data_IF_515762073599
#
_entry.id   IF_515762073599
#
_cell.length_a   1.000
_cell.length_b   1.000
_cell.length_c   1.000
_cell.angle_alpha   90.00
_cell.angle_beta   90.00
_cell.angle_gamma   90.00
#
_symmetry.space_group_name_H-M   'P 1'
#
loop_
_entity.id
_entity.type
_entity.pdbx_description
1 polymer ?
#
# COMPACT_ATOMS: atom_id res chain seq x y z
N UNK A 1 10.41 -19.49 17.02
CA UNK A 1 9.24 -19.23 15.67
C UNK A 1 10.28 -19.26 14.44
N UNK A 2 9.88 -19.88 13.78
CA UNK A 2 10.82 -19.66 12.39
C UNK A 2 10.47 -18.72 11.73
N UNK A 3 10.96 -17.74 11.13
CA UNK A 3 10.45 -16.99 10.38
C UNK A 3 10.06 -16.85 9.05
N UNK A 4 8.94 -17.46 8.31
CA UNK A 4 7.93 -17.73 7.28
C UNK A 4 8.47 -17.69 6.27
N UNK A 5 8.73 -18.99 5.53
CA UNK A 5 9.85 -19.13 4.14
C UNK A 5 9.21 -17.83 3.24
N UNK A 6 10.18 -17.01 2.49
CA UNK A 6 9.51 -16.05 1.10
C UNK A 6 9.03 -16.92 0.37
N UNK A 7 8.28 -16.52 -0.76
CA UNK A 7 7.89 -16.65 -1.76
C UNK A 7 8.52 -16.57 -3.04
N UNK A 8 8.54 -17.98 -3.80
CA UNK A 8 9.48 -17.96 -5.31
C UNK A 8 8.46 -17.08 -5.80
N UNK A 9 8.57 -15.48 -5.87
CA UNK A 9 8.23 -14.83 -6.91
C UNK A 9 7.61 -15.54 -8.30
N UNK A 10 8.27 -15.79 -8.73
CA UNK A 10 8.14 -16.73 -10.18
C UNK A 10 7.13 -17.62 -10.36
N UNK A 11 6.76 -18.52 -9.11
CA UNK A 11 5.45 -18.70 -8.90
C UNK A 11 4.20 -18.52 -7.98
N UNK A 12 4.29 -17.39 -7.93
CA UNK A 12 2.94 -16.65 -7.33
C UNK A 12 1.95 -16.64 -8.32
N UNK A 13 0.73 -17.59 -7.72
CA UNK A 13 -0.59 -17.45 -8.76
C UNK A 13 -1.16 -15.78 -8.16
N UNK A 14 -1.34 -14.61 -9.00
CA UNK A 14 -2.73 -14.13 -8.39
C UNK A 14 -3.85 -14.52 -8.09
N UNK A 15 -4.41 -15.18 -8.24
CA UNK A 15 -5.75 -15.71 -7.63
C UNK A 15 -5.61 -16.36 -6.55
N UNK A 16 -4.39 -16.45 -5.63
CA UNK A 16 -4.06 -16.95 -4.16
C UNK A 16 -4.61 -15.59 -3.59
N UNK A 17 -4.44 -14.25 -4.14
CA UNK A 17 -4.76 -13.15 -3.38
C UNK A 17 -6.06 -12.41 -3.56
N UNK A 18 -7.08 -13.15 -4.22
CA UNK A 18 -8.11 -13.19 -4.00
C UNK A 18 -9.07 -12.93 -2.72
N UNK A 19 -9.76 -12.09 -2.42
CA UNK A 19 -10.72 -12.22 -0.58
C UNK A 19 -11.77 -12.23 -1.46
N UNK A 20 -12.88 -13.10 -1.06
CA UNK A 20 -14.32 -13.21 -1.05
C UNK A 20 -15.03 -13.77 0.32
N UNK A 21 -14.31 -14.14 1.57
CA UNK A 21 -14.37 -14.37 2.79
C UNK A 21 -13.26 -14.25 3.60
N UNK A 22 -13.68 -13.85 4.97
CA UNK A 22 -12.79 -13.72 6.10
C UNK A 22 -11.44 -14.35 6.07
N UNK A 23 -11.80 -16.32 5.34
CA UNK A 23 -10.59 -16.99 6.13
C UNK A 23 -9.81 -16.52 4.42
N UNK A 24 -10.06 -15.94 3.06
CA UNK A 24 -9.45 -15.70 2.34
C UNK A 24 -8.56 -14.18 3.23
N UNK A 25 -9.33 -13.56 3.85
CA UNK A 25 -8.58 -12.45 4.53
C UNK A 25 -6.81 -13.09 4.78
N UNK A 26 -7.54 -13.91 5.99
CA UNK A 26 -6.56 -14.46 7.00
C UNK A 26 -5.12 -15.09 5.72
N UNK A 27 -5.48 -15.53 5.08
CA UNK A 27 -4.45 -16.51 3.94
C UNK A 27 -4.27 -15.51 3.26
N UNK A 28 -4.48 -14.21 2.43
CA UNK A 28 -3.98 -13.38 1.92
C UNK A 28 -3.22 -12.66 2.37
N UNK A 29 -3.51 -12.64 3.95
CA UNK A 29 -2.28 -11.31 4.46
C UNK A 29 -1.32 -12.34 5.12
N UNK A 30 -0.96 -13.81 5.36
CA UNK A 30 0.08 -14.65 5.42
C UNK A 30 0.95 -14.16 4.04
N UNK A 31 0.33 -14.81 3.41
CA UNK A 31 1.05 -14.60 1.94
C UNK A 31 1.21 -13.16 2.09
N UNK A 32 1.01 -12.04 1.94
CA UNK A 32 1.40 -10.82 1.53
C UNK A 32 2.37 -10.45 2.98
N UNK A 33 2.44 -11.00 3.70
CA UNK A 33 3.81 -11.00 4.47
C UNK A 33 5.38 -11.83 4.40
N UNK A 34 4.80 -13.14 3.19
CA UNK A 34 5.76 -13.69 2.77
C UNK A 34 6.49 -13.33 1.23
N UNK A 35 5.40 -12.90 0.64
CA UNK A 35 5.54 -12.01 -0.61
C UNK A 35 6.65 -10.81 -0.32
N UNK A 36 6.25 -9.61 0.86
CA UNK A 36 6.96 -9.02 0.76
C UNK A 36 8.72 -9.22 1.93
N UNK A 37 8.69 -10.34 2.52
CA UNK A 37 10.24 -10.98 2.49
C UNK A 37 10.85 -11.21 1.29
N UNK A 38 10.41 -11.92 0.41
CA UNK A 38 10.61 -12.05 -1.10
C UNK A 38 11.19 -10.65 -1.87
N UNK A 39 10.29 -9.36 -1.77
CA UNK A 39 10.89 -8.26 -2.36
C UNK A 39 11.56 -7.68 -1.30
N UNK A 40 11.49 -7.77 -0.17
CA UNK A 40 12.90 -7.20 0.74
C UNK A 40 14.42 -7.96 -0.16
N UNK A 41 14.25 -9.40 0.22
CA UNK A 41 15.30 -9.82 -0.24
C UNK A 41 15.73 -9.69 -1.63
N UNK A 42 14.98 -9.51 -2.84
CA UNK A 42 15.00 -8.86 -4.17
C UNK A 42 15.87 -7.11 -4.31
N UNK A 43 15.33 -6.49 -3.27
CA UNK A 43 15.89 -5.40 -3.22
C UNK A 43 17.27 -5.36 -2.28
N UNK A 44 17.46 -6.27 -1.84
CA UNK A 44 18.62 -6.46 -1.12
C UNK A 44 19.89 -6.76 -2.19
N UNK A 45 19.34 -7.81 -2.79
CA UNK A 45 19.89 -8.01 -4.53
C UNK A 45 20.06 -6.93 -5.63
N UNK A 46 19.26 -5.65 -5.51
CA UNK A 46 19.17 -4.86 -6.14
C UNK A 46 20.36 -3.85 -5.37
N UNK A 47 20.85 -3.77 -4.30
CA UNK A 47 21.70 -3.15 -3.83
C UNK A 47 21.59 -2.24 -2.66
N UNK A 48 19.87 -2.31 -2.75
CA UNK A 48 19.73 -1.68 -0.84
C UNK A 48 20.43 -2.31 -0.12
N UNK A 49 21.21 -1.39 0.73
CA UNK A 49 20.90 -1.56 2.59
C UNK A 49 20.29 -2.68 2.98
N UNK A 50 20.34 -3.66 4.03
CA UNK A 50 19.14 -4.47 4.51
C UNK A 50 18.22 -3.47 5.17
N UNK A 51 18.48 -2.50 6.09
CA UNK A 51 18.22 -1.86 6.74
C UNK A 51 16.53 -1.28 6.05
N UNK A 52 17.42 -0.15 4.94
CA UNK A 52 16.82 0.33 3.85
C UNK A 52 15.94 -0.05 3.09
N UNK A 53 16.44 -1.65 2.93
CA UNK A 53 15.08 -3.00 2.73
C UNK A 53 14.05 -2.87 3.24
N UNK A 54 14.31 -3.06 4.32
CA UNK A 54 13.16 -3.64 5.88
C UNK A 54 12.19 -2.23 5.56
N UNK A 55 13.05 -1.18 6.28
CA UNK A 55 12.25 0.36 5.96
C UNK A 55 11.27 0.90 4.88
N UNK A 56 11.04 0.10 3.40
CA UNK A 56 10.92 -0.08 2.37
C UNK A 56 9.69 -1.28 2.67
N UNK A 57 10.10 -1.81 2.59
CA UNK A 57 9.02 -3.43 3.21
C UNK A 57 8.16 -2.79 4.04
N UNK A 58 8.21 -2.00 5.54
CA UNK A 58 7.51 -1.52 6.22
C UNK A 58 6.25 -0.68 6.01
N UNK A 59 6.84 0.13 5.16
CA UNK A 59 5.41 1.18 4.43
C UNK A 59 4.93 0.40 3.75
N UNK A 60 5.58 -0.73 2.54
CA UNK A 60 4.18 -1.11 1.47
C UNK A 60 3.83 -2.33 2.42
N UNK A 61 4.24 -2.86 3.93
CA UNK A 61 3.24 -3.82 4.48
C UNK A 61 2.01 -3.23 5.09
N UNK A 62 2.11 -1.73 5.80
CA UNK A 62 1.40 -0.75 5.87
C UNK A 62 0.38 -0.70 5.44
N UNK A 63 0.39 -0.41 4.15
CA UNK A 63 -0.42 0.05 3.00
C UNK A 63 -0.71 -1.40 2.33
N UNK A 64 -0.59 -2.81 2.30
CA UNK A 64 -0.80 -3.41 2.08
C UNK A 64 -2.21 -4.36 2.64
N UNK A 65 -1.54 -4.72 3.91
CA UNK A 65 -2.20 -5.32 5.22
C UNK A 65 -3.09 -4.40 5.67
N UNK A 66 -2.91 -3.40 6.18
CA UNK A 66 -3.99 -2.94 7.25
C UNK A 66 -5.34 -2.05 5.72
N UNK A 67 -4.60 -1.58 4.94
CA UNK A 67 -5.28 -0.26 3.98
C UNK A 67 -6.00 -1.80 2.78
N UNK A 68 -5.48 -2.18 2.45
CA UNK A 68 -5.61 -3.20 0.76
C UNK A 68 -6.45 -4.46 1.05
N UNK A 69 -5.85 -5.21 2.15
CA UNK A 69 -6.34 -6.29 2.54
C UNK A 69 -7.47 -5.94 3.38
N UNK A 70 -7.23 -5.61 4.88
CA UNK A 70 -7.88 -5.36 5.66
C UNK A 70 -8.98 -4.36 4.96
N UNK A 71 -9.15 -3.24 5.01
CA UNK A 71 -9.99 -2.27 5.22
C UNK A 71 -10.63 -2.26 4.11
N UNK A 72 -9.89 -2.73 2.52
CA UNK A 72 -10.80 -2.97 0.99
C UNK A 72 -11.79 -4.41 1.01
N UNK A 73 -10.16 -5.17 1.35
CA UNK A 73 -10.73 -6.91 1.06
C UNK A 73 -10.42 -6.28 -0.47
N UNK A 74 -9.36 -6.06 -1.36
CA UNK A 74 -8.68 -6.33 -2.62
C UNK A 74 -7.96 -6.83 -2.91
N UNK A 75 -7.88 -7.55 -4.11
CA UNK A 75 -6.43 -8.39 -4.82
C UNK A 75 -5.03 -7.43 -4.91
N UNK A 76 -3.85 -7.77 -3.66
CA UNK A 76 -2.89 -6.73 -4.28
C UNK A 76 -1.98 -6.79 -5.50
N UNK A 77 -2.43 -7.84 -6.23
CA UNK A 77 -1.63 -8.03 -7.31
C UNK A 77 -2.59 -7.52 -8.56
N UNK A 78 -3.41 -6.89 -8.41
CA UNK A 78 -5.20 -6.30 -9.12
C UNK A 78 -5.55 -5.23 -8.55
N UNK A 79 -4.47 -4.65 -8.08
CA UNK A 79 -5.02 -3.28 -7.23
C UNK A 79 -5.77 -2.45 -8.01
N UNK A 80 -6.78 -1.81 -7.61
CA UNK A 80 -7.57 -0.84 -8.24
C UNK A 80 -6.48 0.88 -8.56
N UNK A 81 -6.70 1.30 -9.48
CA UNK A 81 -5.84 2.74 -10.04
C UNK A 81 -6.12 4.01 -8.39
N UNK A 82 -7.38 4.06 -8.34
CA UNK A 82 -7.56 4.90 -7.19
C UNK A 82 -6.99 4.51 -5.26
N UNK A 83 -6.46 3.77 -5.57
CA UNK A 83 -6.32 3.12 -3.77
C UNK A 83 -4.89 3.81 -3.44
N UNK A 84 -4.33 3.86 -4.10
CA UNK A 84 -2.99 4.91 -3.50
C UNK A 84 -3.40 6.03 -3.14
N UNK A 85 -4.14 6.83 -4.18
CA UNK A 85 -4.88 8.07 -3.71
C UNK A 85 -5.51 8.07 -2.32
N UNK A 86 -6.86 6.73 -2.30
CA UNK A 86 -7.59 7.23 -0.89
C UNK A 86 -6.69 6.65 0.00
N UNK A 87 -5.57 5.60 0.12
CA UNK A 87 -4.57 5.55 1.22
C UNK A 87 -4.39 6.72 1.15
N UNK A 88 -3.41 7.44 0.84
CA UNK A 88 -2.91 8.27 1.45
C UNK A 88 -3.57 9.94 1.09
N UNK A 89 -4.35 10.54 0.22
CA UNK A 89 -5.39 11.39 0.70
C UNK A 89 -6.49 11.09 1.56
N UNK A 90 -6.78 10.29 2.23
CA UNK A 90 -8.35 10.23 2.78
C UNK A 90 -7.37 8.73 4.43
N UNK A 91 -7.58 7.95 3.99
CA UNK A 91 -7.36 7.16 4.82
C UNK A 91 -6.06 7.43 6.11
N UNK A 92 -5.18 7.31 5.61
CA UNK A 92 -3.72 7.87 6.20
C UNK A 92 -4.22 8.72 7.36
N UNK A 93 -4.72 9.58 6.60
CA UNK A 93 -4.41 11.52 7.27
C UNK A 93 -5.80 10.85 8.51
N UNK A 94 -6.77 9.96 8.25
CA UNK A 94 -8.46 10.17 9.68
C UNK A 94 -7.59 9.29 10.57
N UNK A 95 -6.51 7.74 9.77
CA UNK A 95 -6.25 7.01 10.87
C UNK A 95 -4.68 7.20 12.05
N UNK A 96 -4.10 8.16 11.64
CA UNK A 96 -3.04 8.28 12.00
C UNK A 96 -3.55 10.06 12.80
N UNK A 97 -2.56 9.96 14.05
CA UNK A 97 -2.56 10.82 15.32
C UNK A 97 -2.25 12.05 15.23
N UNK A 98 -0.90 12.07 14.25
CA UNK A 98 -0.65 13.46 13.73
C UNK A 98 0.25 13.07 12.02
N UNK A 99 -0.82 13.01 11.50
CA UNK A 99 -0.54 12.97 10.28
C UNK A 99 0.31 14.19 9.15
N UNK A 100 1.70 13.88 8.87
CA UNK A 100 2.35 14.30 8.24
C UNK A 100 2.83 14.19 6.58
N UNK A 101 3.91 15.19 6.07
CA UNK A 101 4.33 14.75 4.71
C UNK A 101 5.81 13.57 5.12
N UNK A 102 6.63 13.56 5.68
CA UNK A 102 7.75 12.91 6.21
C UNK A 102 7.12 11.59 6.28
N UNK A 103 6.53 11.51 7.46
CA UNK A 103 5.95 9.60 7.11
C UNK A 103 5.57 9.47 6.32
N UNK A 104 4.58 9.92 5.60
CA UNK A 104 3.39 9.55 4.35
C UNK A 104 4.66 9.14 3.11
N UNK A 105 5.51 10.10 2.88
CA UNK A 105 6.58 10.16 1.97
C UNK A 105 6.92 8.79 2.18
N UNK A 106 7.76 8.26 3.40
CA UNK A 106 8.65 6.97 3.31
C UNK A 106 7.25 5.65 3.07
N UNK A 107 6.35 5.91 3.81
CA UNK A 107 5.32 4.91 3.82
C UNK A 107 5.02 4.94 1.78
N UNK A 108 4.53 5.58 1.24
CA UNK A 108 5.18 5.55 -0.23
C UNK A 108 5.69 5.24 -1.18
N UNK A 109 6.91 6.06 -0.62
CA UNK A 109 8.74 5.62 -1.37
C UNK A 109 8.55 3.55 -1.05
N UNK A 110 8.25 3.13 -0.09
CA UNK A 110 7.77 1.87 0.01
C UNK A 110 6.86 1.01 -0.77
N UNK A 111 5.98 1.50 -0.75
CA UNK A 111 4.60 1.00 -1.84
C UNK A 111 5.51 1.12 -3.34
N UNK A 112 5.80 2.34 -3.60
CA UNK A 112 6.40 2.48 -5.42
C UNK A 112 7.22 1.04 -5.31
N UNK A 113 8.96 0.88 -4.22
CA UNK A 113 9.45 0.15 -4.34
C UNK A 113 9.12 -1.23 -4.43
N UNK A 114 7.94 -1.50 -3.72
CA UNK A 114 7.34 -3.27 -3.80
C UNK A 114 6.63 -3.27 -5.13
N UNK A 115 5.88 -2.32 -5.77
CA UNK A 115 5.03 -2.61 -6.79
C UNK A 115 6.19 -2.62 -8.38
N UNK A 116 7.36 -2.13 -7.98
CA UNK A 116 8.73 -2.22 -8.92
C UNK A 116 8.73 -3.23 -9.06
N UNK A 117 9.13 -4.06 -8.06
CA UNK A 117 9.54 -5.42 -7.82
C UNK A 117 8.93 -6.44 -8.17
N UNK A 118 7.48 -6.19 -8.08
CA UNK A 118 6.22 -6.82 -8.59
C UNK A 118 6.04 -7.00 -9.89
N UNK A 119 6.55 -5.38 -10.35
CA UNK A 119 6.47 -5.49 -12.16
C UNK A 119 7.69 -6.04 -12.87
N UNK A 120 8.44 -6.00 -12.29
CA UNK A 120 10.22 -6.98 -12.49
C UNK A 120 9.90 -8.39 -12.84
N UNK A 121 9.20 -8.67 -11.47
CA UNK A 121 9.33 -10.17 -11.21
C UNK A 121 7.45 -10.92 -12.60
N UNK A 122 6.85 -9.81 -13.39
CA UNK A 122 5.43 -9.77 -14.06
C UNK A 122 4.53 -10.32 -13.22
N UNK A 123 4.48 -10.24 -12.13
CA UNK A 123 3.40 -9.96 -11.13
C UNK A 123 2.60 -9.19 -11.02
N UNK A 124 2.53 -7.68 -11.36
CA UNK A 124 1.91 -6.44 -11.77
C UNK A 124 2.65 -5.80 -13.32
N UNK A 125 1.37 -5.85 -14.01
CA UNK A 125 1.65 -4.86 -15.32
C UNK A 125 2.46 -3.59 -15.20
N UNK A 126 3.81 -3.82 -15.87
CA UNK A 126 4.34 -2.62 -15.94
C UNK A 126 4.29 -0.89 -16.15
N UNK A 127 3.14 -1.00 -17.10
CA UNK A 127 2.15 0.19 -16.84
C UNK A 127 1.37 0.88 -15.58
N UNK A 128 1.18 -0.63 -15.00
CA UNK A 128 0.18 -0.23 -13.25
C UNK A 128 1.28 -0.05 -12.21
N UNK A 129 2.32 -0.14 -12.63
CA UNK A 129 3.14 -0.13 -11.36
C UNK A 129 3.88 1.57 -11.74
N UNK A 130 3.64 1.83 -13.09
CA UNK A 130 3.81 3.08 -13.30
C UNK A 130 3.30 4.28 -12.67
N UNK A 131 1.70 3.91 -12.57
CA UNK A 131 0.17 4.58 -12.70
C UNK A 131 0.30 4.61 -10.83
N UNK A 132 1.11 4.09 -10.57
CA UNK A 132 1.38 4.00 -9.01
C UNK A 132 2.55 4.58 -8.13
N UNK A 133 3.45 4.41 -9.16
CA UNK A 133 4.68 4.81 -8.68
C UNK A 133 4.37 6.62 -8.96
N UNK A 134 4.03 7.24 -9.67
CA UNK A 134 3.10 8.67 -9.95
C UNK A 134 2.28 8.99 -8.98
N UNK A 135 1.64 8.33 -8.56
CA UNK A 135 0.41 8.54 -7.46
C UNK A 135 1.26 8.46 -6.08
N UNK A 136 2.46 7.79 -5.63
CA UNK A 136 2.86 7.74 -4.38
C UNK A 136 4.06 9.12 -4.83
N UNK A 137 4.60 9.46 -5.58
CA UNK A 137 5.33 11.03 -6.10
C UNK A 137 4.30 11.80 -5.68
N UNK A 138 3.24 11.86 -5.70
CA UNK A 138 2.49 13.43 -5.79
C UNK A 138 2.19 13.52 -4.24
N UNK A 139 3.93 13.96 -3.50
CA UNK A 139 3.37 14.40 -1.83
C UNK A 139 2.70 15.58 -1.97
N UNK A 140 2.99 16.55 -2.61
CA UNK A 140 2.60 17.88 -2.64
C UNK A 140 0.86 17.94 -2.64
N UNK A 141 0.50 17.16 -3.35
CA UNK A 141 -1.42 17.30 -3.43
C UNK A 141 -1.73 16.44 -1.87
N UNK A 142 -1.15 15.93 -0.98
CA UNK A 142 -1.34 15.00 -0.49
C UNK A 142 -1.09 15.74 0.93
N UNK A 143 -0.16 16.37 1.51
CA UNK A 143 0.51 17.83 1.68
C UNK A 143 -0.82 18.05 2.35
N UNK A 144 -1.58 19.02 0.81
CA UNK A 144 -2.41 20.22 0.72
C UNK A 144 -3.86 19.22 1.70
N UNK A 145 -3.93 17.98 1.19
CA UNK A 145 -5.24 17.03 1.95
C UNK A 145 -4.93 17.58 3.19
N UNK A 146 -3.74 17.28 4.03
CA UNK A 146 -3.64 17.21 5.22
C UNK A 146 -3.65 18.28 5.83
N UNK A 147 -3.33 19.22 4.96
CA UNK A 147 -3.61 20.71 5.96
C UNK A 147 -4.96 21.36 5.75
N UNK A 148 -5.52 20.78 4.91
CA UNK A 148 -7.45 21.27 4.59
C UNK A 148 -7.81 20.06 5.64
N UNK A 149 -7.54 19.39 6.42
CA UNK A 149 -8.15 18.17 7.30
C UNK A 149 -7.42 19.21 8.59
N UNK A 150 -6.73 19.57 9.01
CA UNK A 150 -6.40 20.76 10.07
C UNK A 150 -6.86 21.64 10.42
N UNK A 151 -7.89 22.33 9.03
CA UNK A 151 -8.04 23.48 8.66
C UNK A 151 -9.32 23.11 9.02
N UNK A 152 -10.39 21.63 9.00
CA UNK A 152 -11.75 21.86 8.87
C UNK A 152 -12.34 22.39 10.20
N UNK A 153 -13.65 23.81 9.66
CA UNK A 153 -14.33 24.02 10.69
C UNK A 153 -15.39 23.88 10.38
N UNK A 154 -16.39 23.60 11.58
CA UNK A 154 -17.78 23.02 11.95
C UNK A 154 -18.31 21.93 11.65
N UNK A 155 -18.94 21.95 10.18
CA UNK A 155 -19.54 20.58 9.19
C UNK A 155 -18.51 20.51 7.94
N UNK A 156 -16.94 21.01 7.49
CA UNK A 156 -15.91 21.13 6.65
C UNK A 156 -15.89 19.38 6.42
N UNK A 157 -15.89 18.55 7.09
CA UNK A 157 -15.44 17.41 7.21
C UNK A 157 -16.40 16.26 5.86
N UNK A 158 -17.36 16.48 5.94
CA UNK A 158 -17.84 16.04 4.24
C UNK A 158 -17.27 16.56 3.23
N UNK A 159 -17.04 17.59 3.12
CA UNK A 159 -16.77 17.86 1.74
C UNK A 159 -15.32 17.89 1.82
N UNK A 160 -14.56 17.87 2.88
CA UNK A 160 -13.05 17.16 2.76
C UNK A 160 -13.30 15.66 1.89
N UNK A 161 -13.87 15.03 2.59
CA UNK A 161 -14.17 13.50 2.62
C UNK A 161 -14.78 12.86 1.41
N UNK A 162 -15.15 14.31 0.48
CA UNK A 162 -16.13 13.99 -0.38
C UNK A 162 -14.93 14.13 -1.86
N UNK A 163 -13.92 14.83 -1.40
CA UNK A 163 -12.89 15.53 -2.22
C UNK A 163 -12.30 14.28 -2.81
N UNK A 164 -11.54 13.15 -1.66
CA UNK A 164 -10.88 11.74 -2.19
C UNK A 164 -11.99 10.68 -1.14
N UNK A 165 -12.92 10.30 -1.52
CA UNK A 165 -13.80 9.50 -0.75
C UNK A 165 -13.27 8.01 -1.05
N UNK A 166 -13.50 7.33 -0.16
CA UNK A 166 -13.09 5.83 0.55
C UNK A 166 -14.25 4.88 -0.17
N UNK A 167 -13.57 4.09 -0.60
CA UNK A 167 -14.40 2.73 -0.99
C UNK A 167 -15.65 2.78 -0.14
N UNK A 168 -16.64 2.05 -1.05
CA UNK A 168 -17.50 1.33 0.02
C UNK A 168 -17.30 0.71 1.33
N UNK A 169 -17.95 0.20 2.50
CA UNK A 169 -17.70 -0.14 3.20
C UNK A 169 -17.97 -1.91 2.60
N UNK A 170 -17.13 -2.70 3.18
CA UNK A 170 -17.74 -4.30 2.67
C UNK A 170 -18.58 -4.89 3.57
N UNK A 171 -19.39 -5.85 2.90
CA UNK A 171 -20.64 -6.51 3.37
C UNK A 171 -20.50 -7.22 4.31
#
# INVERSE_FOLDING_TARGET
MQAPHPLDLARVNPDDFDIRCFDDELRTDELCVRLLHAVRDRLIVQGHPPQEAGELCGGADYFLRDFVIAECGDNLLRLPAERVRQFAGHWYIVRTLEPNRQELARLLAGVAACYRVLAESALVEPSRAEAIAADCADIDWYEERIEAFWAIEDDGFTAWRNACPLPPPRP
#
